data_IF_775616002126
#
_entry.id   IF_775616002126
#
_cell.length_a   1.000
_cell.length_b   1.000
_cell.length_c   1.000
_cell.angle_alpha   90.00
_cell.angle_beta   90.00
_cell.angle_gamma   90.00
#
_symmetry.space_group_name_H-M   'P 1'
#
loop_
_entity.id
_entity.type
_entity.pdbx_description
1 polymer ?
#
# COMPACT_ATOMS: atom_id res chain seq x y z
N UNK A 1 -48.59 -13.58 -44.83
CA UNK A 1 -46.50 -13.90 -44.59
C UNK A 1 -46.19 -12.38 -43.88
N UNK A 2 -46.98 -11.27 -44.45
CA UNK A 2 -46.09 -10.52 -43.78
C UNK A 2 -46.07 -10.09 -42.48
N UNK A 3 -47.34 -10.20 -41.90
CA UNK A 3 -47.27 -8.98 -40.51
C UNK A 3 -46.75 -10.42 -39.53
N UNK A 4 -46.84 -11.14 -39.73
CA UNK A 4 -45.77 -12.31 -38.81
C UNK A 4 -43.80 -12.24 -38.79
N UNK A 5 -43.40 -11.50 -39.66
CA UNK A 5 -42.14 -10.89 -39.94
C UNK A 5 -41.75 -9.74 -39.22
N UNK A 6 -42.76 -8.70 -39.04
CA UNK A 6 -42.43 -7.37 -38.55
C UNK A 6 -42.69 -7.29 -36.96
N UNK A 7 -43.35 -8.84 -36.30
CA UNK A 7 -43.72 -9.03 -34.45
C UNK A 7 -41.78 -9.93 -34.23
N UNK A 8 -41.34 -10.63 -34.94
CA UNK A 8 -40.03 -11.17 -34.83
C UNK A 8 -39.13 -10.11 -35.09
N UNK A 9 -39.09 -8.51 -35.61
CA UNK A 9 -37.92 -7.82 -35.45
C UNK A 9 -38.21 -6.67 -34.51
N UNK A 10 -39.39 -6.82 -34.08
CA UNK A 10 -39.74 -5.92 -32.71
C UNK A 10 -38.64 -6.38 -31.28
N UNK A 11 -39.19 -8.31 -31.39
CA UNK A 11 -38.69 -8.49 -30.25
C UNK A 11 -37.28 -8.77 -30.21
N UNK A 12 -36.33 -8.92 -31.17
CA UNK A 12 -35.17 -8.89 -31.68
C UNK A 12 -34.51 -6.83 -30.85
N UNK A 13 -34.72 -6.35 -31.27
CA UNK A 13 -34.13 -4.95 -31.25
C UNK A 13 -34.56 -4.82 -29.41
N UNK A 14 -36.58 -5.32 -28.62
CA UNK A 14 -36.47 -4.94 -27.31
C UNK A 14 -35.52 -5.89 -26.44
N UNK A 15 -34.95 -6.90 -26.85
CA UNK A 15 -34.03 -8.00 -26.15
C UNK A 15 -32.49 -7.66 -26.12
N UNK A 16 -32.49 -7.20 -27.56
CA UNK A 16 -30.87 -6.07 -27.01
C UNK A 16 -30.83 -4.89 -26.64
N UNK A 17 -32.11 -4.13 -26.55
CA UNK A 17 -32.02 -3.14 -25.68
C UNK A 17 -31.75 -3.24 -24.21
N UNK A 18 -32.50 -4.34 -23.82
CA UNK A 18 -32.83 -5.65 -22.43
C UNK A 18 -31.44 -5.93 -21.67
N UNK A 19 -31.04 -6.54 -22.75
CA UNK A 19 -29.44 -6.80 -22.85
C UNK A 19 -28.61 -6.17 -22.76
N UNK A 20 -28.49 -4.80 -23.42
CA UNK A 20 -27.42 -3.82 -22.98
C UNK A 20 -27.41 -3.06 -21.71
N UNK A 21 -28.84 -2.79 -21.00
CA UNK A 21 -28.86 -1.79 -20.00
C UNK A 21 -28.51 -3.10 -18.53
N UNK A 22 -28.92 -4.28 -19.02
CA UNK A 22 -28.75 -5.11 -17.76
C UNK A 22 -26.96 -5.44 -17.34
N UNK A 23 -26.06 -5.12 -17.68
CA UNK A 23 -25.04 -5.56 -18.55
C UNK A 23 -23.91 -3.85 -17.56
N UNK A 24 -24.45 -3.25 -17.37
CA UNK A 24 -24.01 -1.72 -17.00
C UNK A 24 -23.69 -1.38 -15.24
N UNK A 25 -24.49 -2.65 -14.56
CA UNK A 25 -24.11 -2.35 -13.22
C UNK A 25 -23.69 -3.60 -12.76
N UNK A 26 -22.03 -3.25 -12.10
CA UNK A 26 -21.48 -3.84 -11.05
C UNK A 26 -20.04 -3.81 -11.13
N UNK A 27 -19.38 -2.73 -11.53
CA UNK A 27 -17.80 -2.28 -11.93
C UNK A 27 -17.35 -1.42 -11.38
N UNK A 28 -17.85 -0.83 -10.03
CA UNK A 28 -17.44 0.65 -9.61
C UNK A 28 -16.12 -0.79 -8.56
N UNK A 29 -14.77 -0.04 -9.97
CA UNK A 29 -13.45 -0.07 -8.86
C UNK A 29 -13.29 0.81 -8.13
N UNK A 30 -13.67 1.30 -6.39
CA UNK A 30 -12.98 1.80 -5.89
C UNK A 30 -11.19 2.58 -5.73
N UNK A 31 -11.20 3.67 -6.33
CA UNK A 31 -10.27 4.51 -6.43
C UNK A 31 -9.04 4.12 -4.94
N UNK A 32 -8.13 3.00 -5.27
CA UNK A 32 -7.38 2.92 -3.73
C UNK A 32 -6.31 3.76 -3.50
N UNK A 33 -6.62 4.92 -2.35
CA UNK A 33 -5.56 5.35 -2.02
C UNK A 33 -4.24 4.24 -1.37
N UNK A 34 -3.45 4.83 -0.72
CA UNK A 34 -2.23 3.94 -0.28
C UNK A 34 -1.39 5.41 0.04
N UNK A 35 -0.85 4.35 1.69
CA UNK A 35 0.49 5.60 2.43
C UNK A 35 0.10 4.83 3.81
N UNK A 36 1.12 5.08 4.65
CA UNK A 36 1.15 4.57 5.73
C UNK A 36 2.81 5.14 6.55
N UNK A 37 2.86 5.67 7.36
CA UNK A 37 3.64 6.34 8.41
C UNK A 37 5.26 5.57 7.58
N UNK A 38 6.06 6.05 7.21
CA UNK A 38 7.91 6.00 6.76
C UNK A 38 8.57 6.64 8.04
N UNK A 39 8.26 7.86 8.71
CA UNK A 39 8.75 8.18 9.92
C UNK A 39 7.99 9.24 10.86
N UNK A 40 7.79 8.66 11.96
CA UNK A 40 8.52 7.54 12.52
C UNK A 40 7.37 5.98 11.79
N UNK A 41 8.22 5.16 11.62
CA UNK A 41 7.80 3.88 10.79
C UNK A 41 6.74 3.55 11.09
N UNK A 42 5.94 2.87 10.30
CA UNK A 42 4.98 2.15 10.56
C UNK A 42 5.24 0.62 10.59
N UNK A 43 4.39 -0.28 11.47
CA UNK A 43 4.95 -1.73 11.80
C UNK A 43 5.05 -2.78 10.19
N UNK A 44 3.73 -2.10 9.29
CA UNK A 44 3.97 -2.56 7.78
C UNK A 44 5.41 -2.25 7.22
N UNK A 45 5.43 -0.90 7.12
CA UNK A 45 6.75 -0.22 6.34
C UNK A 45 8.39 -0.46 7.00
N UNK A 46 8.18 -0.75 8.17
CA UNK A 46 9.70 -1.04 8.81
C UNK A 46 9.67 -2.74 8.94
N UNK A 47 8.86 -3.42 8.84
CA UNK A 47 8.51 -4.73 8.68
C UNK A 47 9.01 -5.27 7.01
N UNK A 48 8.61 -4.22 5.97
CA UNK A 48 9.20 -4.65 5.17
C UNK A 48 10.31 -4.23 4.56
N UNK A 49 10.79 -2.86 5.38
CA UNK A 49 12.62 -2.52 4.96
C UNK A 49 13.32 -4.27 5.79
N UNK A 50 12.73 -4.52 7.02
CA UNK A 50 13.22 -5.63 7.33
C UNK A 50 13.70 -6.68 7.01
N UNK A 51 12.65 -7.34 5.69
CA UNK A 51 12.68 -8.35 5.37
C UNK A 51 13.13 -7.81 3.75
N UNK A 52 12.99 -7.05 2.87
CA UNK A 52 13.12 -7.08 1.52
C UNK A 52 14.60 -7.31 1.25
N UNK A 53 14.71 -7.88 0.35
CA UNK A 53 15.97 -8.29 -0.04
C UNK A 53 16.78 -7.58 -1.68
N UNK A 54 17.63 -8.12 -2.29
CA UNK A 54 17.91 -7.41 -3.08
C UNK A 54 17.25 -8.31 -4.47
N UNK A 55 16.82 -9.01 -4.36
CA UNK A 55 16.05 -10.23 -5.03
C UNK A 55 14.58 -10.45 -4.71
N UNK A 56 14.40 -9.39 -3.99
CA UNK A 56 12.80 -8.85 -3.69
C UNK A 56 11.98 -9.99 -2.89
N UNK A 57 12.52 -11.23 -2.21
CA UNK A 57 12.39 -12.17 -1.81
C UNK A 57 12.46 -11.35 -0.03
N UNK A 58 11.02 -11.58 0.83
CA UNK A 58 11.09 -11.20 1.87
C UNK A 58 11.84 -12.40 3.00
N UNK A 59 12.57 -11.87 3.92
CA UNK A 59 13.29 -12.74 5.14
C UNK A 59 13.79 -11.71 6.11
N UNK A 60 12.63 -11.58 6.79
CA UNK A 60 12.90 -10.63 8.23
C UNK A 60 13.62 -10.78 9.05
N UNK A 61 14.40 -10.11 9.44
CA UNK A 61 15.18 -11.00 11.09
C UNK A 61 14.81 -10.35 12.36
N UNK A 62 13.89 -9.23 12.06
CA UNK A 62 12.53 -9.02 13.37
C UNK A 62 11.72 -10.43 13.61
N UNK A 63 11.50 -10.66 14.87
CA UNK A 63 10.62 -11.63 15.58
C UNK A 63 9.39 -11.12 14.92
N UNK A 64 8.72 -9.90 15.47
CA UNK A 64 7.17 -9.63 15.50
C UNK A 64 6.94 -9.62 13.62
N UNK A 65 8.46 -8.96 12.76
CA UNK A 65 8.05 -8.89 11.45
C UNK A 65 7.75 -10.51 10.97
N UNK A 66 8.59 -11.70 11.15
CA UNK A 66 8.58 -12.83 10.89
C UNK A 66 7.51 -13.60 11.14
N UNK A 67 6.99 -13.01 12.67
CA UNK A 67 5.40 -14.12 12.76
C UNK A 67 4.25 -13.08 12.29
N UNK A 68 4.79 -11.87 11.82
CA UNK A 68 3.34 -11.18 11.04
C UNK A 68 3.56 -11.87 9.31
N UNK A 69 4.74 -11.96 8.92
CA UNK A 69 4.84 -12.26 7.53
C UNK A 69 4.34 -14.04 7.20
N UNK A 70 4.84 -14.73 8.23
CA UNK A 70 4.13 -15.93 8.73
C UNK A 70 2.65 -16.05 8.81
N UNK A 71 1.78 -15.10 9.33
CA UNK A 71 0.62 -15.06 9.58
C UNK A 71 -0.26 -14.71 8.62
N UNK A 72 0.10 -13.57 8.08
CA UNK A 72 -0.46 -12.92 7.23
C UNK A 72 -0.03 -12.49 5.72
N UNK A 73 0.63 -13.56 5.76
CA UNK A 73 1.27 -13.86 4.49
C UNK A 73 2.54 -12.15 4.08
N UNK A 74 2.70 -12.77 2.54
CA UNK A 74 4.25 -11.64 1.83
C UNK A 74 2.89 -11.11 1.20
N UNK A 75 1.44 -10.69 0.46
CA UNK A 75 1.07 -9.90 0.35
C UNK A 75 0.70 -7.94 1.23
N UNK A 76 1.03 -8.28 2.35
CA UNK A 76 0.99 -7.35 3.15
C UNK A 76 2.07 -6.81 3.05
N UNK A 77 3.45 -7.32 3.27
CA UNK A 77 4.74 -6.96 2.99
C UNK A 77 4.88 -5.96 1.73
N UNK A 78 4.06 -6.53 0.31
CA UNK A 78 4.12 -5.93 -0.74
C UNK A 78 3.35 -4.81 -0.84
N UNK A 79 2.20 -4.67 -0.44
CA UNK A 79 1.62 -3.42 -0.14
C UNK A 79 1.43 -3.31 1.54
N UNK A 80 2.56 -3.10 1.70
CA UNK A 80 2.55 -2.37 3.05
C UNK A 80 2.20 -0.75 3.29
N UNK A 81 1.29 -0.50 2.33
CA UNK A 81 0.89 1.07 2.11
C UNK A 81 -0.65 0.77 2.04
N UNK A 82 -0.96 -0.20 1.81
CA UNK A 82 -2.27 -0.44 1.67
C UNK A 82 -3.55 -0.69 3.00
N UNK A 83 -3.09 -0.38 4.06
CA UNK A 83 -4.00 -0.79 5.16
C UNK A 83 -4.79 0.11 5.45
N UNK A 84 -6.25 -0.23 4.57
CA UNK A 84 -7.38 0.98 4.50
C UNK A 84 -8.99 0.14 4.59
N UNK A 85 -9.48 1.10 4.92
CA UNK A 85 -10.91 0.91 5.18
C UNK A 85 -11.67 1.74 3.83
N UNK A 86 -12.16 1.58 2.78
CA UNK A 86 -12.87 1.88 2.23
C UNK A 86 -13.94 2.79 2.17
N UNK A 87 -14.79 2.01 3.25
CA UNK A 87 -15.86 2.81 4.43
C UNK A 87 -15.82 3.09 5.39
N UNK A 88 -14.67 3.79 6.33
CA UNK A 88 -14.70 4.36 7.32
C UNK A 88 -15.15 5.75 7.65
N UNK A 89 -14.95 6.68 6.23
CA UNK A 89 -15.70 7.61 5.78
C UNK A 89 -15.55 8.68 7.60
N UNK A 90 -14.16 8.78 8.15
CA UNK A 90 -13.72 9.16 9.57
C UNK A 90 -14.14 9.01 10.58
N UNK A 91 -15.07 7.66 10.57
CA UNK A 91 -15.24 6.95 11.91
C UNK A 91 -14.44 6.21 12.30
N UNK A 92 -14.21 6.06 13.32
CA UNK A 92 -12.83 5.51 14.55
C UNK A 92 -13.80 4.75 15.70
N UNK A 93 -13.44 5.43 17.02
CA UNK A 93 -13.81 4.79 17.85
C UNK A 93 -15.99 4.07 17.92
N UNK A 94 -15.81 2.93 17.77
CA UNK A 94 -17.43 2.49 17.87
C UNK A 94 -17.68 1.74 16.78
N UNK A 95 -17.05 1.87 15.36
CA UNK A 95 -16.64 1.32 14.00
C UNK A 95 -15.62 0.65 13.94
N UNK A 96 -14.31 1.23 13.71
CA UNK A 96 -12.90 0.07 13.74
C UNK A 96 -12.95 -0.82 15.16
N UNK A 97 -13.59 -1.79 15.19
CA UNK A 97 -12.66 -2.24 17.03
C UNK A 97 -11.54 -2.22 17.24
N UNK A 98 -11.56 -2.44 19.17
CA UNK A 98 -10.41 -2.21 19.53
C UNK A 98 -9.77 -3.48 19.39
N UNK A 99 -8.27 -3.03 19.25
CA UNK A 99 -7.60 -3.84 19.02
C UNK A 99 -7.79 -4.52 17.34
N UNK A 100 -7.82 -3.67 16.60
CA UNK A 100 -7.81 -3.94 15.05
C UNK A 100 -7.37 -2.41 14.31
N UNK A 101 -7.13 -1.73 15.02
CA UNK A 101 -6.77 -0.20 14.86
C UNK A 101 -5.61 -0.77 13.68
N UNK A 102 -4.13 -1.53 13.92
CA UNK A 102 -3.47 -1.80 12.55
C UNK A 102 -3.61 -2.55 11.81
N UNK A 103 -5.10 -2.86 11.51
CA UNK A 103 -5.48 -3.31 10.49
C UNK A 103 -6.76 -2.90 9.55
N UNK A 104 -7.01 -1.58 9.94
CA UNK A 104 -7.94 -1.29 9.30
C UNK A 104 -9.05 -1.56 9.47
N UNK A 105 -9.39 -2.31 11.24
CA UNK A 105 -10.99 -2.96 11.05
C UNK A 105 -10.94 -4.49 10.75
N UNK A 106 -9.57 -5.07 10.17
CA UNK A 106 -9.66 -6.10 9.21
C UNK A 106 -10.45 -5.74 8.26
N UNK A 107 -10.89 -4.56 7.51
CA UNK A 107 -11.66 -4.46 6.40
C UNK A 107 -10.90 -4.25 4.46
N UNK A 108 -9.24 -4.28 5.39
CA UNK A 108 -8.66 -3.68 3.60
C UNK A 108 -8.46 -5.04 2.75
N UNK A 109 -8.68 -4.71 1.79
CA UNK A 109 -8.05 -6.23 0.72
C UNK A 109 -7.33 -7.17 0.91
N UNK A 110 -6.08 -6.58 1.87
CA UNK A 110 -5.54 -7.54 2.02
C UNK A 110 -5.63 -8.18 3.70
N UNK A 111 -4.76 -8.99 4.08
CA UNK A 111 -4.98 -9.07 5.79
C UNK A 111 -3.71 -8.59 6.32
N UNK A 112 -3.98 -7.68 6.97
CA UNK A 112 -3.02 -7.45 7.86
C UNK A 112 -3.19 -7.50 9.58
N UNK A 113 -4.47 -8.27 9.73
CA UNK A 113 -4.45 -8.64 10.84
C UNK A 113 -3.42 -9.34 12.43
N UNK A 114 -1.99 -9.79 11.54
CA UNK A 114 -1.05 -9.97 12.67
C UNK A 114 -0.41 -8.67 12.68
N UNK A 115 -0.27 -7.52 12.40
CA UNK A 115 0.11 -6.22 12.48
C UNK A 115 -0.69 -6.00 14.03
N UNK A 116 -1.80 -6.61 14.44
CA UNK A 116 -2.24 -5.76 15.14
C UNK A 116 -1.69 -6.73 16.89
N UNK A 117 -0.63 -7.54 16.38
CA UNK A 117 -0.40 -7.98 17.52
C UNK A 117 0.51 -7.73 18.84
N UNK A 118 0.02 -7.37 19.91
CA UNK A 118 0.13 -6.57 21.31
C UNK A 118 1.62 -7.91 21.25
N UNK A 119 2.89 -6.95 21.12
CA UNK A 119 3.68 -7.37 21.86
C UNK A 119 5.62 -6.18 21.65
N UNK A 120 5.66 -6.69 22.73
CA UNK A 120 7.23 -5.14 22.97
C UNK A 120 8.07 -5.47 21.76
N UNK A 121 8.34 -6.42 20.87
CA UNK A 121 9.80 -6.44 19.80
C UNK A 121 9.33 -6.68 18.70
N UNK A 122 8.38 -5.51 18.26
CA UNK A 122 8.21 -4.56 17.28
C UNK A 122 9.53 -3.56 16.80
N UNK A 123 10.00 -3.59 15.75
CA UNK A 123 10.45 -2.52 15.08
C UNK A 123 9.94 -1.11 15.63
N UNK A 124 10.93 0.10 16.05
CA UNK A 124 10.63 1.01 16.60
C UNK A 124 11.87 2.10 16.66
N UNK A 125 10.65 3.13 16.59
CA UNK A 125 11.27 4.52 16.30
C UNK A 125 11.90 4.94 17.63
N UNK A 126 12.97 5.35 17.71
CA UNK A 126 13.68 6.16 19.17
C UNK A 126 13.61 7.85 19.41
N UNK A 127 12.31 8.51 19.97
CA UNK A 127 12.17 9.78 20.50
C UNK A 127 12.29 10.43 21.34
N UNK A 128 12.86 11.55 21.88
CA UNK A 128 12.62 12.64 22.58
C UNK A 128 11.71 13.21 23.18
N UNK A 129 11.22 12.82 24.22
CA UNK A 129 9.98 13.63 25.11
C UNK A 129 10.09 15.10 24.54
N UNK A 130 9.02 15.37 24.52
CA UNK A 130 8.79 16.79 24.26
C UNK A 130 9.61 17.75 23.29
N UNK A 131 10.24 16.64 22.37
CA UNK A 131 10.87 17.47 20.84
C UNK A 131 9.84 17.59 20.11
N UNK A 132 10.34 18.07 18.76
CA UNK A 132 9.54 18.50 17.36
C UNK A 132 10.44 17.47 16.60
N UNK A 133 10.00 16.03 15.89
CA UNK A 133 9.91 15.45 14.83
C UNK A 133 9.45 15.72 13.85
N UNK A 134 10.10 15.65 12.52
CA UNK A 134 9.98 15.73 11.51
C UNK A 134 9.01 14.33 10.39
N UNK A 135 7.51 14.36 10.73
CA UNK A 135 6.83 12.76 10.15
C UNK A 135 6.91 12.58 8.82
N UNK A 136 7.38 11.64 8.13
CA UNK A 136 6.85 11.34 6.94
C UNK A 136 5.62 10.77 6.62
N UNK A 137 5.03 10.61 5.62
CA UNK A 137 3.43 9.64 5.49
C UNK A 137 3.90 9.09 3.59
N UNK A 138 3.89 8.33 3.73
CA UNK A 138 3.78 7.78 2.03
C UNK A 138 2.59 8.34 1.36
N UNK A 139 3.44 8.94 0.43
CA UNK A 139 2.05 9.09 -0.96
C UNK A 139 2.46 7.95 -2.02
N UNK A 140 2.42 7.23 -1.89
CA UNK A 140 2.32 5.77 -2.98
C UNK A 140 1.01 6.02 -3.44
N UNK A 141 -0.11 6.68 -3.11
CA UNK A 141 -1.09 7.20 -3.85
C UNK A 141 -1.36 8.72 -3.38
N UNK A 142 -1.32 9.94 -4.14
CA UNK A 142 -1.80 10.57 -3.38
C UNK A 142 -3.15 11.41 -3.48
N UNK A 143 -3.64 11.63 -1.93
CA UNK A 143 -4.91 12.12 -1.91
C UNK A 143 -4.80 13.43 -1.31
N UNK A 144 -6.11 13.96 -1.19
CA UNK A 144 -6.53 15.51 -0.33
C UNK A 144 -7.76 14.69 0.80
N UNK A 145 -6.75 15.07 1.71
CA UNK A 145 -7.76 14.90 3.14
C UNK A 145 -6.49 15.46 4.68
N UNK A 146 -7.05 14.70 5.54
CA UNK A 146 -6.47 15.14 6.84
C UNK A 146 -6.03 13.83 7.64
N UNK A 147 -4.86 14.56 8.06
CA UNK A 147 -3.96 12.92 9.33
C UNK A 147 -4.55 13.59 10.18
N UNK A 148 -4.68 12.72 11.13
CA UNK A 148 -4.82 12.50 12.49
C UNK A 148 -4.09 11.92 13.27
N UNK A 149 -3.01 12.50 14.21
CA UNK A 149 -2.39 11.96 14.57
C UNK A 149 -2.47 11.69 16.07
N UNK A 150 -2.45 10.71 16.53
CA UNK A 150 -3.00 10.14 17.98
C UNK A 150 -1.59 9.11 19.19
N UNK A 151 -1.56 9.63 19.73
CA UNK A 151 -0.50 8.73 20.70
C UNK A 151 -0.98 8.12 21.90
N UNK A 152 -0.52 7.05 21.98
CA UNK A 152 -1.09 5.80 23.54
C UNK A 152 -0.91 7.21 24.81
N UNK A 153 -1.45 6.50 25.39
CA UNK A 153 -1.66 7.51 26.80
C UNK A 153 -0.47 6.96 27.79
N UNK A 154 0.09 7.95 28.95
CA UNK A 154 0.56 7.62 29.16
C UNK A 154 0.58 6.04 30.24
N UNK A 155 1.35 4.63 30.56
CA UNK A 155 1.05 3.97 30.98
C UNK A 155 0.38 2.60 29.81
N UNK A 156 0.38 2.86 29.04
CA UNK A 156 -0.46 1.95 27.62
C UNK A 156 1.26 1.41 27.61
N UNK A 157 1.39 -0.10 27.06
CA UNK A 157 2.36 -0.86 26.82
C UNK A 157 1.78 -1.85 25.77
N UNK A 158 2.96 -2.23 24.94
CA UNK A 158 2.68 -3.08 23.65
C UNK A 158 2.48 -4.00 23.70
N UNK A 159 2.12 -4.44 24.79
CA UNK A 159 1.94 -5.88 24.76
C UNK A 159 0.37 -6.16 25.43
N UNK A 160 0.16 -5.02 25.69
CA UNK A 160 -2.07 -4.67 25.61
C UNK A 160 -2.29 -4.71 24.27
N UNK A 161 -3.34 -4.88 24.24
CA UNK A 161 -4.72 -4.97 23.35
C UNK A 161 -4.71 -3.04 23.51
N UNK A 162 -4.30 -2.50 22.00
CA UNK A 162 -4.53 -1.21 21.33
C UNK A 162 -5.77 -0.97 21.22
N UNK A 163 -6.86 -0.40 21.78
CA UNK A 163 -8.07 0.53 21.99
C UNK A 163 -8.09 1.69 21.71
N UNK A 164 -9.18 2.51 21.20
CA UNK A 164 -9.33 4.03 20.47
C UNK A 164 -9.23 4.38 21.89
N UNK A 165 -9.46 3.75 23.39
CA UNK A 165 -9.49 4.83 24.71
C UNK A 165 -8.35 4.75 25.15
N UNK A 166 -7.60 3.76 24.39
CA UNK A 166 -5.96 4.14 24.90
C UNK A 166 -5.32 5.46 24.10
N UNK A 167 -5.96 6.34 23.33
CA UNK A 167 -5.08 7.31 22.52
C UNK A 167 -5.18 8.36 22.66
N UNK A 168 -4.54 9.72 22.68
CA UNK A 168 -5.00 10.71 22.72
C UNK A 168 -4.90 11.61 21.38
N UNK A 169 -5.98 12.30 20.57
CA UNK A 169 -5.57 13.12 19.64
C UNK A 169 -4.73 14.38 19.85
N UNK A 170 -3.24 14.34 18.99
CA UNK A 170 -2.85 15.73 19.68
C UNK A 170 -1.87 16.24 18.17
N UNK A 171 -2.26 16.16 17.09
CA UNK A 171 -2.22 16.80 16.08
C UNK A 171 -3.52 16.40 15.06
N UNK A 172 -4.01 17.24 14.29
CA UNK A 172 -4.71 17.19 12.62
C UNK A 172 -3.66 17.68 11.59
N UNK A 173 -3.62 17.51 10.93
CA UNK A 173 -2.87 18.36 9.96
C UNK A 173 -3.69 17.91 8.30
N UNK A 174 -4.35 19.29 7.94
CA UNK A 174 -4.78 19.33 6.62
C UNK A 174 -3.50 19.04 5.26
N UNK A 175 -4.27 18.27 4.16
CA UNK A 175 -3.23 18.73 3.08
C UNK A 175 -1.62 18.90 3.01
N UNK A 176 -0.56 18.13 3.89
CA UNK A 176 0.40 18.59 4.08
C UNK A 176 1.23 18.93 2.93
N UNK A 177 2.56 19.52 2.76
CA UNK A 177 2.86 19.28 1.33
C UNK A 177 3.92 18.11 1.64
N UNK A 178 4.51 17.63 -0.09
CA UNK A 178 5.04 16.53 -0.25
C UNK A 178 6.32 17.27 -0.83
N UNK A 179 7.06 15.64 -0.44
CA UNK A 179 8.54 15.45 -1.31
C UNK A 179 8.31 14.18 -1.68
N UNK A 180 8.91 13.87 -3.41
CA UNK A 180 9.22 13.38 -3.80
C UNK A 180 7.65 12.98 -4.71
N UNK A 181 7.97 12.39 -5.77
CA UNK A 181 6.54 12.06 -7.07
C UNK A 181 5.56 10.78 -6.34
N UNK A 182 4.58 10.74 -6.23
CA UNK A 182 3.38 9.53 -6.23
C UNK A 182 3.83 8.63 -6.54
N UNK A 183 3.84 7.46 -5.68
CA UNK A 183 4.56 6.50 -6.23
C UNK A 183 5.78 5.49 -6.92
N UNK A 184 6.28 6.33 -6.13
CA UNK A 184 8.25 6.70 -5.86
C UNK A 184 8.59 5.94 -4.46
N UNK A 185 9.31 4.83 -4.85
CA UNK A 185 10.23 4.76 -3.54
C UNK A 185 10.40 6.37 -3.07
N UNK A 186 10.36 6.46 -2.02
CA UNK A 186 10.80 7.68 -1.14
C UNK A 186 9.66 8.79 -0.61
N UNK A 187 8.90 8.89 -1.76
CA UNK A 187 7.91 9.76 -2.20
C UNK A 187 6.95 10.21 -0.77
N UNK A 188 6.81 11.34 -0.05
CA UNK A 188 6.11 11.72 1.03
C UNK A 188 5.54 12.55 1.39
N UNK A 189 4.13 12.84 2.22
CA UNK A 189 4.21 13.88 2.91
C UNK A 189 4.97 14.19 3.80
N UNK A 190 5.00 15.33 4.12
CA UNK A 190 5.85 15.88 5.47
C UNK A 190 5.34 16.88 6.60
N UNK A 191 5.40 17.24 7.47
CA UNK A 191 4.92 18.25 8.72
C UNK A 191 5.84 17.75 9.77
N UNK A 192 5.89 19.21 11.04
CA UNK A 192 6.35 19.12 11.96
C UNK A 192 5.31 18.42 13.33
N UNK A 193 5.97 17.31 13.68
CA UNK A 193 4.88 17.12 15.09
C UNK A 193 5.57 17.07 16.18
N UNK A 194 5.04 18.19 17.24
CA UNK A 194 5.33 18.76 18.55
C UNK A 194 4.65 16.94 19.37
N UNK A 195 6.53 16.52 20.01
CA UNK A 195 5.63 15.34 20.99
C UNK A 195 5.32 15.55 22.10
N UNK A 196 4.22 14.75 22.48
CA UNK A 196 3.95 15.12 24.35
C UNK A 196 5.44 15.23 25.09
N UNK A 197 5.31 15.77 25.86
CA UNK A 197 6.33 16.19 27.41
C UNK A 197 5.92 15.11 28.30
N UNK A 198 6.82 14.84 29.06
CA UNK A 198 6.78 14.00 30.31
C UNK A 198 6.34 12.64 29.84
N UNK A 199 7.02 11.75 28.68
CA UNK A 199 6.82 10.46 28.33
C UNK A 199 8.03 9.89 28.68
N UNK A 200 7.96 8.97 28.87
CA UNK A 200 9.53 7.68 28.69
C UNK A 200 9.16 6.49 29.04
N UNK A 201 9.58 5.40 27.83
CA UNK A 201 9.57 3.73 27.43
C UNK A 201 8.55 4.11 26.03
N UNK A 202 7.99 2.74 26.12
CA UNK A 202 7.42 2.21 25.04
C UNK A 202 5.80 3.23 24.35
N UNK A 203 5.59 3.56 23.57
CA UNK A 203 4.48 4.00 22.90
C UNK A 203 4.44 3.46 21.84
N UNK A 204 3.01 4.00 20.77
CA UNK A 204 2.06 3.63 19.84
C UNK A 204 1.95 5.42 19.05
N UNK A 205 2.24 5.66 18.01
CA UNK A 205 1.76 6.43 17.08
C UNK A 205 0.81 5.91 16.33
N UNK A 206 -0.30 6.08 16.44
CA UNK A 206 -1.68 5.91 15.38
C UNK A 206 -1.86 6.70 14.44
N UNK A 207 -1.90 6.74 13.06
CA UNK A 207 -2.29 7.76 12.63
C UNK A 207 -3.62 7.64 11.64
N UNK A 208 -4.59 8.20 11.08
CA UNK A 208 -5.71 7.41 10.58
C UNK A 208 -5.62 9.19 9.23
N UNK A 209 -5.48 8.40 8.41
CA UNK A 209 -5.57 9.69 7.36
C UNK A 209 -6.87 9.27 6.62
N UNK A 210 -7.44 10.74 6.71
CA UNK A 210 -9.38 10.56 6.31
C UNK A 210 -9.41 11.30 5.24
N UNK A 211 -9.61 10.73 3.83
CA UNK A 211 -9.55 11.18 2.43
C UNK A 211 -10.95 12.56 2.27
N UNK A 212 -10.94 13.42 1.87
CA UNK A 212 -11.70 14.75 1.81
C UNK A 212 -12.65 14.23 0.82
N UNK A 213 -12.60 13.64 -0.21
CA UNK A 213 -12.63 12.83 -1.84
C UNK A 213 -13.08 11.34 -1.71
N UNK A 214 -13.23 10.60 -0.65
CA UNK A 214 -13.69 8.94 -0.86
C UNK A 214 -14.14 9.33 0.81
N UNK A 215 -15.12 8.29 1.02
CA UNK A 215 -15.17 7.43 1.92
C UNK A 215 -13.92 6.86 2.40
N UNK A 216 -12.82 6.44 1.84
CA UNK A 216 -11.62 5.18 2.16
C UNK A 216 -10.90 6.25 3.32
N UNK A 217 -10.22 5.77 4.29
CA UNK A 217 -9.36 6.05 5.32
C UNK A 217 -7.90 5.22 5.27
N UNK A 218 -6.88 5.65 5.82
CA UNK A 218 -6.17 4.71 6.05
C UNK A 218 -5.30 4.74 7.10
N UNK A 219 -4.66 3.81 8.14
CA UNK A 219 -4.83 3.51 9.07
C UNK A 219 -2.95 2.84 9.34
N UNK A 220 -2.25 3.51 10.66
CA UNK A 220 -1.17 3.33 10.21
C UNK A 220 -0.61 3.29 11.69
N UNK A 221 -0.34 2.21 12.21
CA UNK A 221 0.36 2.24 14.05
C UNK A 221 2.33 2.15 13.97
N UNK A 222 3.03 3.13 14.19
CA UNK A 222 4.32 3.19 15.07
C UNK A 222 4.56 3.10 16.16
N UNK A 223 5.16 2.11 15.95
CA UNK A 223 5.92 1.61 17.49
C UNK A 223 7.04 2.34 18.20
N UNK A 224 7.34 3.33 19.14
CA UNK A 224 8.08 4.35 19.35
C UNK A 224 8.67 3.63 21.10
N UNK A 225 9.76 4.86 21.29
CA UNK A 225 10.37 4.22 22.52
C UNK A 225 10.50 5.74 23.13
N UNK A 226 10.14 6.39 23.83
CA UNK A 226 11.09 7.80 24.09
C UNK A 226 12.21 7.74 25.32
N UNK A 227 13.15 7.42 24.90
CA UNK A 227 14.35 7.23 25.45
C UNK A 227 15.64 8.46 24.98
N UNK A 228 15.06 9.18 24.40
CA UNK A 228 16.01 10.69 23.95
C UNK A 228 16.87 10.25 22.91
N UNK A 229 16.13 9.28 22.05
CA UNK A 229 16.17 9.41 20.40
C UNK A 229 15.62 10.70 19.45
N UNK A 230 16.60 10.79 18.52
CA UNK A 230 15.75 11.56 17.27
C UNK A 230 15.39 11.33 16.17
N UNK A 231 14.92 9.72 16.44
CA UNK A 231 14.16 9.39 14.93
C UNK A 231 15.01 8.19 14.39
N UNK A 232 16.34 7.26 15.31
CA UNK A 232 16.93 6.49 15.20
C UNK A 232 15.89 4.83 15.08
N UNK A 233 15.85 4.05 14.27
CA UNK A 233 15.16 3.01 14.48
C UNK A 233 16.31 2.13 14.97
N UNK A 234 15.47 0.64 15.77
CA UNK A 234 16.06 -0.39 15.82
C UNK A 234 15.32 -1.32 15.26
N UNK A 235 15.74 -3.07 15.31
CA UNK A 235 15.38 -3.91 15.43
C UNK A 235 14.95 -3.73 14.30
N UNK A 236 15.39 -3.62 12.65
CA UNK A 236 15.32 -4.34 11.32
C UNK A 236 16.98 -4.61 10.95
N UNK A 237 16.90 -4.92 10.23
CA UNK A 237 18.39 -5.75 9.60
C UNK A 237 19.50 -4.18 9.47
N UNK A 238 20.19 -4.56 9.94
CA UNK A 238 21.34 -3.35 9.81
C UNK A 238 21.11 -2.12 10.75
N UNK A 239 20.57 -2.38 11.66
CA UNK A 239 19.91 -1.09 12.45
C UNK A 239 20.57 -1.10 14.05
N UNK A 240 21.77 -1.65 14.14
CA UNK A 240 22.85 -2.01 14.85
C UNK A 240 23.94 -1.29 15.39
N UNK A 241 23.69 -0.24 15.44
CA UNK A 241 25.01 0.69 16.01
C UNK A 241 24.37 2.44 16.25
N UNK A 242 25.16 3.07 17.47
CA UNK A 242 24.88 4.29 16.98
C UNK A 242 25.22 5.25 16.27
N UNK A 243 24.45 6.33 15.29
CA UNK A 243 24.76 6.69 14.24
C UNK A 243 25.82 7.98 14.32
N UNK A 244 26.94 7.78 13.83
CA UNK A 244 27.59 9.06 13.42
C UNK A 244 26.99 9.56 12.25
N UNK A 245 26.85 11.19 12.58
CA UNK A 245 25.96 11.72 10.90
C UNK A 245 26.73 11.41 9.62
N UNK A 246 27.34 10.60 8.97
CA UNK A 246 27.18 10.39 7.57
C UNK A 246 26.41 11.09 6.56
N UNK A 247 26.83 11.28 4.89
CA UNK A 247 26.03 11.98 4.40
C UNK A 247 25.20 10.99 4.06
N UNK A 248 23.89 11.70 3.24
CA UNK A 248 23.10 11.15 3.03
C UNK A 248 23.67 10.52 1.17
N UNK A 249 23.40 9.55 1.07
CA UNK A 249 23.37 9.43 -0.51
C UNK A 249 21.87 10.08 -1.16
N UNK A 250 22.71 10.81 -2.38
CA UNK A 250 22.22 11.38 -3.26
C UNK A 250 21.40 10.54 -4.00
N UNK A 251 19.90 10.62 -3.91
CA UNK A 251 19.00 9.49 -4.86
C UNK A 251 19.44 9.74 -6.71
N UNK A 252 20.26 8.97 -6.73
CA UNK A 252 20.44 8.92 -8.39
C UNK A 252 19.45 8.54 -8.86
N UNK A 253 18.06 9.46 -9.90
CA UNK A 253 16.70 9.01 -10.65
C UNK A 253 16.78 7.76 -10.47
N UNK A 254 15.75 6.97 -10.45
CA UNK A 254 15.26 5.86 -11.15
C UNK A 254 14.12 6.38 -12.52
N UNK A 255 14.32 5.79 -13.46
CA UNK A 255 13.63 6.62 -14.81
C UNK A 255 12.17 6.77 -14.47
N UNK A 256 11.58 7.79 -14.99
CA UNK A 256 9.81 8.69 -15.53
C UNK A 256 9.03 7.68 -15.07
N UNK A 257 8.63 7.93 -13.72
CA UNK A 257 7.54 7.72 -13.47
C UNK A 257 6.48 8.24 -13.51
N UNK A 258 5.31 8.20 -14.83
CA UNK A 258 4.08 9.28 -15.06
C UNK A 258 3.24 8.94 -13.60
N UNK A 259 3.25 10.10 -12.74
CA UNK A 259 2.53 10.32 -11.70
C UNK A 259 1.28 10.18 -11.17
N UNK A 260 0.78 9.40 -11.94
CA UNK A 260 -0.86 9.41 -11.96
C UNK A 260 -1.45 8.02 -11.99
N UNK A 261 -0.31 6.87 -13.08
CA UNK A 261 -0.55 5.51 -13.47
C UNK A 261 0.19 4.72 -12.08
N UNK A 262 -0.43 3.30 -10.92
CA UNK A 262 -0.23 2.91 -9.94
C UNK A 262 -0.15 1.58 -10.60
N UNK A 263 0.31 0.24 -10.17
CA UNK A 263 0.33 -0.96 -10.23
C UNK A 263 0.50 -2.07 -9.02
N UNK A 264 -0.17 -2.96 -9.10
CA UNK A 264 -0.37 -3.32 -7.67
C UNK A 264 -0.37 -5.15 -8.13
N UNK A 265 0.46 -5.86 -7.56
CA UNK A 265 0.97 -6.98 -8.20
C UNK A 265 0.24 -7.94 -7.08
N UNK A 266 -0.16 -8.71 -7.22
CA UNK A 266 -0.75 -10.18 -6.68
C UNK A 266 -0.46 -11.62 -7.40
N UNK A 267 -0.18 -12.39 -6.55
CA UNK A 267 -0.13 -14.20 -6.73
C UNK A 267 -1.44 -14.47 -6.44
N UNK A 268 -2.43 -14.98 -7.48
CA UNK A 268 -3.57 -15.53 -7.66
C UNK A 268 -3.89 -16.96 -7.17
N UNK A 269 -2.91 -17.67 -7.99
CA UNK A 269 -2.81 -19.31 -7.52
C UNK A 269 -1.19 -19.69 -7.89
N UNK A 270 -1.01 -20.33 -7.41
CA UNK A 270 0.34 -21.07 -7.48
C UNK A 270 0.23 -22.81 -7.17
N UNK A 271 1.52 -23.34 -8.35
CA UNK A 271 1.79 -24.89 -8.32
C UNK A 271 2.82 -25.10 -7.96
N UNK A 272 3.17 -26.57 -8.24
CA UNK A 272 4.74 -26.97 -8.13
C UNK A 272 5.82 -26.17 -9.56
N UNK A 273 6.67 -25.67 -9.92
CA UNK A 273 7.44 -25.22 -10.54
C UNK A 273 6.69 -24.03 -11.06
N UNK A 274 5.34 -23.17 -10.81
CA UNK A 274 4.59 -22.11 -11.73
C UNK A 274 4.00 -21.57 -10.74
N UNK A 275 3.14 -20.09 -11.46
CA UNK A 275 2.13 -19.38 -10.95
C UNK A 275 1.41 -18.46 -11.55
N UNK A 276 -0.03 -18.33 -11.18
CA UNK A 276 -0.47 -17.15 -11.73
C UNK A 276 -0.56 -15.59 -10.96
N UNK A 277 0.08 -14.57 -12.24
CA UNK A 277 0.11 -13.48 -11.34
C UNK A 277 -1.06 -12.82 -11.74
N UNK A 278 -1.44 -11.81 -11.14
CA UNK A 278 -2.76 -10.68 -11.98
C UNK A 278 -2.06 -9.20 -11.21
N UNK A 279 -1.83 -8.23 -11.92
CA UNK A 279 -1.66 -7.03 -11.73
C UNK A 279 -2.81 -6.12 -12.12
N UNK A 280 -3.19 -5.26 -11.27
CA UNK A 280 -4.23 -4.25 -11.51
C UNK A 280 -3.27 -3.06 -11.56
N UNK A 281 -3.78 -2.17 -12.61
CA UNK A 281 -3.26 -0.84 -13.10
C UNK A 281 -4.20 0.20 -12.74
N UNK A 282 -4.25 1.17 -12.12
CA UNK A 282 -4.47 2.21 -11.54
C UNK A 282 -4.22 3.54 -12.28
N UNK A 283 -5.52 4.35 -12.43
CA UNK A 283 -5.30 5.59 -12.42
C UNK A 283 -6.22 6.70 -11.46
N UNK A 284 -4.81 7.46 -10.66
CA UNK A 284 -5.21 8.16 -9.56
C UNK A 284 -5.01 9.66 -9.70
N UNK A 285 -5.05 10.04 -11.69
CA UNK A 285 -5.02 11.50 -12.16
C UNK A 285 -6.33 11.92 -12.36
N UNK A 286 -7.17 13.01 -12.17
CA UNK A 286 -8.01 13.57 -12.32
C UNK A 286 -8.64 13.65 -14.05
N UNK A 287 -7.21 12.85 -14.89
CA UNK A 287 -8.16 13.18 -16.16
C UNK A 287 -7.74 11.70 -16.67
N UNK A 288 -8.03 10.95 -18.17
CA UNK A 288 -8.08 9.86 -18.40
C UNK A 288 -6.58 9.41 -19.05
N UNK A 289 -6.00 8.40 -18.11
CA UNK A 289 -4.59 7.65 -18.44
C UNK A 289 -4.84 7.26 -20.19
N UNK A 290 -4.46 7.63 -21.21
CA UNK A 290 -4.62 7.08 -22.08
C UNK A 290 -3.28 6.19 -22.54
N UNK A 291 -3.10 5.23 -22.19
CA UNK A 291 -1.79 4.13 -22.47
C UNK A 291 -1.30 3.66 -21.16
N UNK A 292 -0.92 2.61 -21.10
CA UNK A 292 -0.05 2.14 -19.81
C UNK A 292 0.99 1.33 -19.95
N UNK A 293 1.79 1.10 -19.16
CA UNK A 293 2.75 -0.01 -19.31
C UNK A 293 3.17 0.17 -17.97
N UNK A 294 3.76 -1.48 -17.57
CA UNK A 294 4.07 -1.38 -16.39
C UNK A 294 5.00 -2.86 -16.40
N UNK A 295 6.06 -1.69 -15.62
CA UNK A 295 7.72 -2.61 -15.66
C UNK A 295 7.96 -2.98 -14.95
N UNK A 296 8.66 -4.57 -14.17
CA UNK A 296 9.09 -4.98 -13.40
C UNK A 296 10.28 -5.97 -13.58
N UNK A 297 11.21 -6.44 -12.90
CA UNK A 297 11.78 -7.15 -12.60
C UNK A 297 11.20 -8.38 -11.97
N UNK A 298 10.72 -9.62 -12.52
CA UNK A 298 10.71 -10.78 -11.79
C UNK A 298 11.81 -11.13 -10.86
N UNK A 299 11.60 -11.64 -9.95
CA UNK A 299 12.35 -12.45 -8.94
C UNK A 299 13.12 -13.96 -9.65
N UNK A 300 14.47 -13.93 -8.78
CA UNK A 300 15.12 -14.75 -9.21
C UNK A 300 14.67 -16.23 -9.50
N UNK A 301 15.01 -16.83 -10.19
CA UNK A 301 14.50 -18.00 -10.61
C UNK A 301 13.08 -17.97 -11.16
N UNK A 302 11.91 -16.76 -11.88
CA UNK A 302 10.96 -16.79 -12.57
C UNK A 302 11.33 -16.68 -13.61
N UNK A 303 10.33 -16.85 -14.37
CA UNK A 303 10.43 -16.59 -15.68
C UNK A 303 8.61 -16.16 -16.00
N UNK A 304 8.53 -14.95 -16.57
CA UNK A 304 7.37 -14.64 -16.86
C UNK A 304 7.31 -15.40 -18.50
N UNK A 305 6.32 -16.02 -18.24
CA UNK A 305 5.84 -17.08 -19.76
C UNK A 305 4.91 -16.45 -21.01
N UNK A 306 3.18 -15.81 -20.55
CA UNK A 306 2.60 -15.33 -21.16
C UNK A 306 1.85 -14.61 -20.27
N UNK A 307 1.24 -13.72 -20.81
CA UNK A 307 0.11 -12.74 -20.28
C UNK A 307 -1.27 -12.33 -21.47
N UNK A 308 -2.25 -12.17 -20.59
CA UNK A 308 -3.29 -11.92 -21.21
C UNK A 308 -3.84 -10.48 -20.87
N UNK A 309 -4.62 -9.65 -21.52
CA UNK A 309 -5.01 -8.17 -21.39
C UNK A 309 -3.76 -7.52 -21.08
N UNK A 310 -3.00 -7.67 -21.81
CA UNK A 310 -1.28 -6.61 -22.22
C UNK A 310 -0.71 -7.60 -23.04
N UNK A 311 0.05 -6.26 -23.06
CA UNK A 311 1.35 -7.24 -24.59
C UNK A 311 2.47 -7.51 -23.84
N UNK A 312 3.06 -8.72 -23.33
CA UNK A 312 4.46 -8.71 -22.46
C UNK A 312 5.61 -8.53 -23.37
N UNK A 313 6.48 -7.58 -23.41
CA UNK A 313 7.85 -7.66 -23.60
C UNK A 313 9.18 -7.86 -22.56
N UNK A 314 10.45 -9.03 -22.59
CA UNK A 314 11.11 -8.74 -21.56
C UNK A 314 12.49 -8.51 -21.99
N UNK A 315 13.26 -7.31 -21.57
CA UNK A 315 14.59 -7.29 -22.16
C UNK A 315 15.46 -7.98 -21.74
N UNK A 316 16.86 -7.89 -22.45
CA UNK A 316 17.86 -9.01 -22.14
C UNK A 316 18.26 -8.90 -20.98
N UNK A 317 17.66 -7.82 -19.36
CA UNK A 317 18.45 -8.22 -18.64
C UNK A 317 17.27 -9.07 -17.66
N UNK A 318 15.88 -9.21 -18.67
CA UNK A 318 15.09 -10.34 -17.82
C UNK A 318 13.96 -9.73 -17.22
N UNK A 319 14.32 -7.88 -17.24
CA UNK A 319 13.11 -7.15 -16.85
C UNK A 319 11.88 -7.08 -18.00
N UNK A 320 10.56 -7.21 -17.69
CA UNK A 320 9.65 -7.94 -18.02
C UNK A 320 8.69 -6.33 -17.78
N UNK A 321 8.35 -5.26 -19.10
CA UNK A 321 6.84 -4.91 -19.77
C UNK A 321 5.92 -5.33 -20.18
N UNK A 322 4.82 -5.08 -19.77
CA UNK A 322 3.53 -5.23 -20.00
C UNK A 322 2.87 -4.18 -20.19
N UNK A 323 2.27 -3.67 -21.68
CA UNK A 323 1.52 -2.84 -22.13
C UNK A 323 0.05 -2.87 -22.73
N UNK A 324 -0.90 -1.86 -22.48
CA UNK A 324 -1.91 -2.23 -22.82
C UNK A 324 -2.33 -2.68 -24.17
N UNK A 325 -3.60 -3.29 -24.35
CA UNK A 325 -3.92 -3.43 -25.51
C UNK A 325 -5.52 -2.54 -26.05
N UNK A 326 -5.70 -2.80 -27.21
CA UNK A 326 -6.33 -1.64 -27.68
C UNK A 326 -7.98 -1.40 -26.59
N UNK A 327 -8.51 -2.45 -26.06
CA UNK A 327 -9.73 -2.65 -25.60
C UNK A 327 -9.23 -1.85 -23.65
N UNK A 328 -8.24 -2.19 -23.30
CA UNK A 328 -8.31 -1.41 -22.22
C UNK A 328 -6.75 -0.58 -22.08
N UNK A 329 -6.63 0.31 -23.09
CA UNK A 329 -5.76 1.56 -22.97
C UNK A 329 -6.18 2.58 -22.51
N UNK A 330 -7.21 2.61 -22.23
CA UNK A 330 -7.54 3.87 -21.63
C UNK A 330 -8.20 3.66 -20.33
N UNK A 331 -7.70 4.17 -18.75
CA UNK A 331 -8.27 4.17 -17.89
C UNK A 331 -8.60 5.41 -17.35
N UNK A 332 -10.06 5.57 -17.33
CA UNK A 332 -10.68 6.78 -16.33
C UNK A 332 -10.38 7.14 -15.05
N UNK A 333 -10.36 8.70 -14.83
CA UNK A 333 -9.96 8.92 -13.38
C UNK A 333 -10.20 8.13 -12.18
N UNK A 334 -9.61 7.57 -11.44
CA UNK A 334 -10.67 6.47 -10.42
C UNK A 334 -10.53 5.52 -11.09
N UNK A 335 -10.57 4.84 -11.96
CA UNK A 335 -10.08 3.74 -12.81
C UNK A 335 -9.27 2.75 -12.80
N UNK A 336 -9.61 1.40 -13.34
CA UNK A 336 -8.55 0.44 -12.85
C UNK A 336 -8.68 -0.51 -14.13
N UNK A 337 -7.92 -1.03 -14.77
CA UNK A 337 -7.83 -2.21 -15.10
C UNK A 337 -6.73 -3.53 -15.05
N UNK A 338 -7.02 -4.58 -15.43
CA UNK A 338 -6.55 -6.07 -14.53
C UNK A 338 -5.35 -6.67 -15.79
N UNK A 339 -4.20 -6.93 -15.59
CA UNK A 339 -4.11 -7.56 -17.06
C UNK A 339 -3.32 -8.86 -15.54
N UNK A 340 -3.28 -10.11 -16.46
CA UNK A 340 -2.98 -11.48 -15.94
C UNK A 340 -1.69 -11.88 -16.72
N UNK A 341 -0.82 -12.71 -15.91
CA UNK A 341 0.02 -13.90 -16.46
C UNK A 341 0.83 -15.03 -16.19
N UNK A 342 0.88 -15.86 -16.62
CA UNK A 342 1.22 -17.25 -15.91
C UNK A 342 3.30 -17.06 -15.87
N UNK A 343 3.22 -17.60 -15.17
CA UNK A 343 5.14 -17.87 -14.59
C UNK A 343 6.00 -19.38 -14.32
N UNK A 344 6.89 -19.68 -14.47
CA UNK A 344 7.47 -20.84 -13.75
C UNK A 344 8.48 -19.84 -13.09
N UNK A 345 8.38 -20.91 -12.04
CA UNK A 345 9.05 -20.02 -10.73
C UNK A 345 9.70 -21.28 -9.77
N UNK A 346 11.20 -21.34 -9.30
CA UNK A 346 11.50 -21.96 -8.48
C UNK A 346 11.08 -21.39 -7.17
N UNK A 347 10.55 -20.62 -6.22
CA UNK A 347 10.17 -20.49 -5.01
C UNK A 347 9.93 -18.87 -4.99
N UNK A 348 10.04 -17.94 -5.54
CA UNK A 348 10.02 -16.63 -5.54
C UNK A 348 8.54 -16.31 -6.31
N UNK A 349 7.78 -16.00 -6.12
CA UNK A 349 7.27 -15.43 -7.12
C UNK A 349 6.42 -14.27 -7.47
N UNK A 350 7.42 -13.08 -6.81
CA UNK A 350 6.81 -12.03 -6.66
C UNK A 350 8.67 -11.08 -7.00
N UNK A 351 8.03 -9.60 -7.70
CA UNK A 351 8.67 -8.72 -8.26
C UNK A 351 10.60 -8.73 -7.23
N UNK A 352 11.14 -8.65 -8.22
CA UNK A 352 12.56 -8.00 -7.47
C UNK A 352 12.34 -6.33 -7.03
N UNK A 353 12.07 -5.83 -6.31
CA UNK A 353 11.86 -4.55 -5.79
C UNK A 353 10.30 -4.08 -6.08
N UNK A 354 10.02 -2.61 -6.48
CA UNK A 354 8.33 -2.36 -6.83
C UNK A 354 8.12 -2.71 -8.25
N UNK A 355 7.11 -3.30 -8.55
CA UNK A 355 6.26 -3.14 -9.90
C UNK A 355 6.18 -1.57 -10.03
N UNK A 356 6.66 -1.09 -11.50
CA UNK A 356 5.72 0.66 -11.55
C UNK A 356 5.54 1.27 -13.03
N UNK A 357 4.75 1.90 -12.98
CA UNK A 357 3.96 2.52 -14.40
C UNK A 357 5.43 3.24 -14.86
N UNK A 358 5.28 2.76 -16.04
CA UNK A 358 6.01 3.24 -17.24
C UNK A 358 5.63 3.93 -18.25
N UNK A 359 6.85 4.78 -18.72
CA UNK A 359 5.83 5.43 -20.32
C UNK A 359 5.29 4.55 -21.62
N UNK A 360 3.86 4.50 -21.60
CA UNK A 360 3.36 3.42 -22.62
C UNK A 360 4.40 2.95 -24.08
#
# INVERSE_FOLDING_TARGET
MALRRRLVSLAAVLATLLGGLGLSFLWQNDAQAHGVAMMPGSRTYLCQLDAITGTGALDPTNPACRNALNQSGASALYNWFAVLDSQAAGRGAGYVPDGTLCSAGDRSPYDFSAYNAARADWPRTHLTSGATVKVQYSNWAAHPGDFRVYVTKPGWSPTSRLGWSDLDLVQTVTNPPQQGSPGTNGGHYYWDLKLPSGRSGDALIFMQWVRSDSQENFFSCSDVVFDGGNGEVTGIRGSGGTPTPGPTPDPTDPPDHTGSCMAVYNVVNSWNGGFQGSVEVMNHGTSPLDGWAVRWKPGSGTTIGGAWNGSLSTASDGTVTVRNVDHNRVIKPDGSVTFGFTATSSGNDFPVGTIGCVAP
#
